data_IF_902852846013
#
_entry.id   IF_902852846013
#
_cell.length_a   1.000
_cell.length_b   1.000
_cell.length_c   1.000
_cell.angle_alpha   90.00
_cell.angle_beta   90.00
_cell.angle_gamma   90.00
#
_symmetry.space_group_name_H-M   'P 1'
#
loop_
_entity.id
_entity.type
_entity.pdbx_description
1 polymer ?
#
# COMPACT_ATOMS: atom_id res chain seq x y z
N UNK A 1 -1.95 17.24 5.87
CA UNK A 1 -1.51 15.99 7.24
C UNK A 1 -1.60 14.63 6.35
N UNK A 2 -1.29 14.09 5.18
CA UNK A 2 -1.30 12.64 4.47
C UNK A 2 0.27 12.28 4.73
N UNK A 3 1.49 13.32 5.10
CA UNK A 3 2.66 13.34 4.77
C UNK A 3 3.23 13.09 6.32
N UNK A 4 2.92 12.90 7.29
CA UNK A 4 3.07 12.42 8.58
C UNK A 4 2.62 11.44 9.48
N UNK A 5 2.88 10.09 8.29
CA UNK A 5 1.81 8.69 9.10
C UNK A 5 0.51 9.17 9.31
N UNK A 6 -0.20 9.92 8.17
CA UNK A 6 -1.51 9.63 8.37
C UNK A 6 -2.12 8.13 7.90
N UNK A 7 -2.43 7.32 8.36
CA UNK A 7 -2.93 6.18 7.25
C UNK A 7 -3.85 6.34 6.36
N UNK A 8 -4.97 6.92 6.15
CA UNK A 8 -5.97 7.29 4.54
C UNK A 8 -6.21 8.83 4.88
N UNK A 9 -6.47 9.07 3.33
CA UNK A 9 -7.54 9.98 3.28
C UNK A 9 -8.46 9.91 2.61
N UNK A 10 -9.56 10.74 2.53
CA UNK A 10 -11.01 10.67 2.09
C UNK A 10 -11.29 12.17 1.34
N UNK A 11 -12.12 12.17 0.63
CA UNK A 11 -12.83 13.29 0.01
C UNK A 11 -13.85 13.75 1.13
N UNK A 12 -14.91 12.87 1.31
CA UNK A 12 -16.10 12.76 2.01
C UNK A 12 -16.46 12.04 3.25
N UNK A 13 -17.21 11.95 3.86
CA UNK A 13 -17.56 11.49 5.10
C UNK A 13 -18.12 9.66 4.25
N UNK A 14 -18.89 9.97 3.26
CA UNK A 14 -19.15 8.34 2.83
C UNK A 14 -18.32 7.66 2.63
N UNK A 15 -16.94 8.27 2.17
CA UNK A 15 -16.01 7.68 1.08
C UNK A 15 -14.84 6.85 3.24
N UNK A 16 -15.52 8.14 3.85
CA UNK A 16 -14.46 7.91 4.82
C UNK A 16 -15.23 6.54 5.64
N UNK A 17 -16.41 6.43 6.01
CA UNK A 17 -17.07 5.14 6.91
C UNK A 17 -17.06 4.09 6.04
N UNK A 18 -17.09 4.29 4.30
CA UNK A 18 -16.80 3.08 3.58
C UNK A 18 -15.53 2.94 3.70
N UNK A 19 -14.15 2.86 3.69
CA UNK A 19 -12.98 2.88 4.17
C UNK A 19 -12.35 2.50 5.65
N UNK A 20 -13.61 2.62 6.94
CA UNK A 20 -13.31 2.25 7.58
C UNK A 20 -13.94 0.69 7.71
N UNK A 21 -15.42 0.78 7.34
CA UNK A 21 -15.88 -0.71 7.27
C UNK A 21 -15.17 -1.72 6.64
N UNK A 22 -14.41 -1.24 5.18
CA UNK A 22 -13.69 -1.89 4.72
C UNK A 22 -12.27 -2.69 5.28
N UNK A 23 -11.76 -1.37 6.05
CA UNK A 23 -10.74 -0.99 7.25
C UNK A 23 -10.86 -2.98 7.90
N UNK A 24 -12.14 -2.67 8.50
CA UNK A 24 -12.53 -3.57 9.99
C UNK A 24 -12.38 -4.96 9.04
N UNK A 25 -13.04 -5.43 7.95
CA UNK A 25 -13.15 -6.23 7.06
C UNK A 25 -12.09 -6.97 7.21
N UNK A 26 -10.89 -6.66 7.68
CA UNK A 26 -9.63 -7.36 7.82
C UNK A 26 -9.23 -7.96 9.62
N UNK A 27 -10.28 -7.17 10.18
CA UNK A 27 -9.84 -7.41 11.56
C UNK A 27 -10.95 -8.07 12.52
N UNK A 28 -10.54 -9.38 13.42
CA UNK A 28 -11.21 -10.39 13.95
C UNK A 28 -12.46 -9.03 14.53
N UNK A 29 -13.52 -9.90 15.08
CA UNK A 29 -14.59 -9.06 15.54
C UNK A 29 -14.36 -8.55 17.55
N UNK A 30 -13.30 -9.37 18.14
CA UNK A 30 -12.97 -9.30 19.19
C UNK A 30 -11.17 -9.53 19.73
N UNK A 31 -10.35 -9.43 20.13
CA UNK A 31 -9.06 -9.70 20.83
C UNK A 31 -9.36 -10.93 20.90
N UNK A 32 -8.28 -12.01 20.38
CA UNK A 32 -8.27 -13.39 20.35
C UNK A 32 -8.86 -14.11 19.33
N UNK A 33 -10.37 -13.55 18.42
CA UNK A 33 -10.80 -14.07 18.12
C UNK A 33 -10.65 -14.93 16.63
N UNK A 34 -11.14 -15.38 15.82
CA UNK A 34 -10.52 -16.38 14.56
C UNK A 34 -10.78 -14.94 13.37
N UNK A 35 -10.31 -15.17 12.48
CA UNK A 35 -9.93 -13.98 11.44
C UNK A 35 -11.27 -14.06 10.51
N UNK A 36 -11.49 -12.99 10.23
CA UNK A 36 -13.17 -12.64 8.97
C UNK A 36 -12.51 -13.63 7.57
N UNK A 37 -12.32 -14.60 7.46
CA UNK A 37 -11.87 -15.35 6.21
C UNK A 37 -13.07 -15.07 5.08
N UNK A 38 -12.93 -14.92 4.02
CA UNK A 38 -14.36 -14.66 3.84
C UNK A 38 -14.24 -15.63 1.98
N UNK A 39 -14.86 -16.23 1.46
CA UNK A 39 -14.78 -17.02 0.25
C UNK A 39 -14.66 -16.03 -0.37
N UNK A 40 -13.53 -16.54 -1.23
CA UNK A 40 -12.74 -15.83 -2.10
C UNK A 40 -13.26 -15.56 -3.14
N UNK A 41 -13.48 -15.25 -4.01
CA UNK A 41 -13.83 -14.52 -5.55
C UNK A 41 -12.65 -14.96 -6.86
N UNK A 42 -11.58 -14.71 -6.00
CA UNK A 42 -10.36 -14.95 -6.95
C UNK A 42 -9.86 -16.33 -6.51
N UNK A 43 -9.53 -17.21 -7.40
CA UNK A 43 -9.15 -18.52 -7.16
C UNK A 43 -8.03 -18.55 -6.81
N UNK A 44 -7.68 -19.44 -5.19
CA UNK A 44 -6.28 -19.23 -4.78
C UNK A 44 -5.29 -20.34 -5.81
N UNK A 45 -5.32 -21.12 -6.95
CA UNK A 45 -5.07 -21.91 -7.72
C UNK A 45 -4.88 -21.19 -8.51
N UNK A 46 -5.06 -20.01 -9.02
CA UNK A 46 -4.93 -19.01 -10.17
C UNK A 46 -3.17 -18.97 -10.21
N UNK A 47 -2.74 -18.82 -10.92
CA UNK A 47 -1.57 -18.73 -11.67
C UNK A 47 -0.93 -16.85 -10.91
N UNK A 48 0.12 -17.02 -11.02
CA UNK A 48 0.43 -14.58 -10.54
C UNK A 48 1.09 -14.85 -12.26
N UNK A 49 0.35 -13.66 -13.25
CA UNK A 49 1.05 -13.44 -14.49
C UNK A 49 1.54 -12.12 -14.03
N UNK A 50 1.95 -11.10 -13.61
CA UNK A 50 2.27 -10.61 -13.07
C UNK A 50 3.92 -10.97 -13.45
N UNK A 51 4.93 -10.52 -14.12
CA UNK A 51 6.08 -10.87 -14.25
C UNK A 51 7.01 -9.95 -14.67
N UNK A 52 7.64 -9.20 -13.64
CA UNK A 52 8.80 -7.80 -13.85
C UNK A 52 9.74 -8.37 -14.76
N UNK A 53 10.10 -7.35 -16.03
CA UNK A 53 11.57 -7.79 -16.40
C UNK A 53 12.59 -7.16 -16.20
N UNK A 54 12.41 -5.91 -15.31
CA UNK A 54 13.53 -5.14 -15.04
C UNK A 54 13.24 -4.47 -13.78
N UNK A 55 12.12 -3.41 -13.64
CA UNK A 55 11.69 -3.15 -12.30
C UNK A 55 10.40 -3.60 -11.44
N UNK A 56 10.27 -4.03 -10.76
CA UNK A 56 8.57 -4.74 -9.73
C UNK A 56 8.67 -3.31 -8.83
N UNK A 57 6.88 -2.95 -9.74
CA UNK A 57 6.28 -2.37 -8.72
C UNK A 57 5.68 -2.96 -7.86
N UNK A 58 5.76 -2.76 -6.26
CA UNK A 58 5.59 -3.65 -5.46
C UNK A 58 3.98 -3.75 -5.39
N UNK A 59 3.26 -2.52 -5.89
CA UNK A 59 1.52 -2.32 -6.12
C UNK A 59 1.20 -3.65 -7.02
N UNK A 60 1.55 -3.80 -8.00
CA UNK A 60 0.70 -4.35 -8.96
C UNK A 60 1.46 -5.62 -8.81
N UNK A 61 2.30 -6.17 -8.06
CA UNK A 61 3.00 -7.83 -7.74
C UNK A 61 2.16 -8.29 -6.53
N UNK A 62 1.33 -6.73 -5.44
CA UNK A 62 0.90 -7.54 -5.02
C UNK A 62 -0.98 -7.45 -5.40
N UNK A 63 -1.30 -6.72 -6.07
CA UNK A 63 -2.89 -6.35 -6.87
C UNK A 63 -2.86 -6.89 -7.84
N UNK A 64 -1.86 -6.85 -9.00
CA UNK A 64 -1.80 -7.44 -10.19
C UNK A 64 -1.72 -5.79 -10.84
N UNK A 65 -1.74 -5.83 -12.33
CA UNK A 65 -1.71 -5.10 -12.95
C UNK A 65 -2.44 -4.92 -14.47
N UNK A 66 -2.63 -3.87 -14.80
CA UNK A 66 -3.38 -3.34 -16.50
C UNK A 66 -2.40 -3.80 -17.60
N UNK A 67 -2.53 -4.99 -18.70
CA UNK A 67 -1.25 -4.70 -19.62
C UNK A 67 -2.24 -3.94 -20.47
N UNK A 68 -1.17 -3.87 -21.45
CA UNK A 68 -1.70 -2.50 -22.43
C UNK A 68 -2.70 -2.73 -23.53
N UNK A 69 -3.20 -3.97 -23.14
CA UNK A 69 -4.35 -4.67 -24.14
C UNK A 69 -5.33 -4.65 -23.18
N UNK A 70 -5.58 -4.07 -21.94
CA UNK A 70 -6.54 -4.44 -20.81
C UNK A 70 -6.51 -5.39 -20.09
N UNK A 71 -6.24 -6.47 -20.28
CA UNK A 71 -6.13 -7.74 -19.74
C UNK A 71 -5.37 -7.30 -18.26
N UNK A 72 -6.03 -8.01 -17.28
CA UNK A 72 -5.53 -7.90 -15.96
C UNK A 72 -4.44 -8.89 -15.64
N UNK A 73 -3.39 -8.46 -15.50
CA UNK A 73 -2.03 -9.35 -15.27
C UNK A 73 -2.31 -9.95 -13.95
N UNK A 74 -2.62 -10.84 -13.10
CA UNK A 74 -2.98 -11.53 -11.94
C UNK A 74 -2.07 -11.19 -10.73
N UNK A 75 -1.73 -10.08 -9.66
CA UNK A 75 -0.89 -10.40 -8.85
C UNK A 75 -0.95 -11.33 -7.48
N UNK A 76 0.42 -11.60 -6.53
CA UNK A 76 0.11 -12.29 -5.59
C UNK A 76 -1.20 -12.55 -5.01
N UNK A 77 -1.93 -11.35 -4.47
CA UNK A 77 -3.47 -11.51 -3.60
C UNK A 77 -4.44 -11.28 -4.07
N UNK A 78 -5.45 -11.42 -3.64
CA UNK A 78 -7.00 -11.65 -4.30
C UNK A 78 -7.07 -10.42 -4.94
N UNK A 79 -7.62 -10.25 -6.04
CA UNK A 79 -8.11 -9.07 -6.68
C UNK A 79 -8.97 -7.84 -6.15
N UNK A 80 -8.29 -7.40 -6.02
CA UNK A 80 -9.37 -5.90 -5.23
C UNK A 80 -9.69 -5.88 -3.62
N UNK A 81 -8.65 -6.44 -3.05
CA UNK A 81 -8.26 -6.88 -1.60
C UNK A 81 -7.24 -6.33 -1.63
N UNK A 82 -6.54 -5.47 -2.04
CA UNK A 82 -5.51 -4.52 -1.44
C UNK A 82 -6.08 -3.42 -0.89
N UNK A 83 -4.92 -3.24 0.15
CA UNK A 83 -5.55 -1.77 0.68
C UNK A 83 -4.27 -0.68 1.09
N UNK A 84 -3.66 -0.14 0.67
CA UNK A 84 -2.31 0.12 1.17
C UNK A 84 -2.78 1.46 2.26
N UNK A 85 -2.24 1.70 3.18
CA UNK A 85 -1.65 2.27 4.09
C UNK A 85 -0.37 3.17 4.27
N UNK A 86 -0.23 4.62 4.87
CA UNK A 86 0.59 5.34 5.02
C UNK A 86 1.42 6.09 3.57
N UNK A 87 0.74 5.91 2.19
CA UNK A 87 0.89 6.13 0.67
C UNK A 87 1.57 7.73 0.86
N UNK A 88 1.25 8.75 1.79
CA UNK A 88 1.49 9.96 1.89
C UNK A 88 3.02 9.96 3.14
N UNK A 89 3.21 9.09 3.13
CA UNK A 89 5.05 8.49 4.27
C UNK A 89 5.75 7.59 3.89
N UNK A 90 6.88 7.83 3.93
CA UNK A 90 7.60 6.87 3.76
C UNK A 90 7.71 5.65 2.60
N UNK A 91 7.81 6.84 1.46
CA UNK A 91 7.71 6.14 -0.19
C UNK A 91 8.26 4.86 -0.68
N UNK A 92 9.58 4.40 0.06
CA UNK A 92 10.31 3.54 -0.18
C UNK A 92 9.98 2.15 0.26
N UNK A 93 9.00 2.28 1.29
CA UNK A 93 7.92 1.22 1.44
C UNK A 93 6.81 0.90 1.29
N UNK A 94 5.97 0.25 0.65
CA UNK A 94 4.33 0.11 0.51
C UNK A 94 4.35 -0.86 1.75
N UNK A 95 2.98 -0.66 2.49
CA UNK A 95 2.43 -1.13 3.55
C UNK A 95 1.42 -1.18 3.34
N UNK A 96 0.41 -2.30 4.17
CA UNK A 96 -1.28 -2.37 3.46
C UNK A 96 -1.53 -3.88 4.57
N UNK A 97 -2.82 -4.01 3.62
CA UNK A 97 -3.61 -5.04 3.70
C UNK A 97 -4.25 -5.50 2.90
N UNK A 98 -4.32 -7.25 2.61
CA UNK A 98 -4.57 -8.03 1.20
C UNK A 98 -5.18 -9.24 1.90
N UNK A 99 -6.06 -10.32 0.84
CA UNK A 99 -6.87 -11.52 1.13
C UNK A 99 -5.62 -12.55 0.67
N UNK A 100 -5.81 -13.52 0.96
CA UNK A 100 -4.68 -14.54 0.22
C UNK A 100 -6.00 -15.43 0.08
N UNK A 101 -5.87 -15.85 -0.78
CA UNK A 101 -7.35 -17.16 -0.66
C UNK A 101 -8.46 -16.58 -0.25
N UNK A 102 -9.19 -15.54 0.60
CA UNK A 102 -9.82 -15.24 1.40
C UNK A 102 -9.44 -14.83 3.20
N UNK A 103 -8.26 -15.22 3.22
CA UNK A 103 -7.13 -14.84 4.34
C UNK A 103 -6.61 -13.51 4.72
N UNK A 104 -7.37 -12.98 5.71
CA UNK A 104 -6.78 -11.10 5.98
C UNK A 104 -5.38 -11.39 6.12
N UNK A 105 -4.02 -10.83 5.91
CA UNK A 105 -3.09 -10.68 6.34
C UNK A 105 -2.07 -9.37 5.43
N UNK A 106 -1.77 -8.83 6.80
CA UNK A 106 -0.21 -7.56 6.32
C UNK A 106 0.52 -7.36 5.24
N UNK A 107 0.60 -6.32 4.91
CA UNK A 107 1.70 -6.43 3.86
C UNK A 107 2.32 -5.48 3.83
N UNK A 108 3.86 -5.78 3.57
CA UNK A 108 4.93 -5.28 3.90
C UNK A 108 6.09 -5.42 2.33
N UNK A 109 5.78 -4.24 1.22
CA UNK A 109 6.67 -4.22 0.31
C UNK A 109 7.81 -3.36 0.07
N UNK A 110 9.08 -3.86 -0.67
CA UNK A 110 9.76 -2.76 -0.75
C UNK A 110 9.90 -1.99 -2.01
N UNK A 111 9.53 -0.50 -2.08
CA UNK A 111 9.74 0.06 -3.48
C UNK A 111 11.27 -0.12 -4.01
N UNK A 112 11.43 -0.76 -5.24
CA UNK A 112 12.29 -0.92 -6.23
C UNK A 112 12.81 0.58 -6.95
N UNK A 113 12.45 1.22 -7.58
CA UNK A 113 12.59 2.64 -7.94
C UNK A 113 13.07 3.60 -7.00
N UNK A 114 14.03 5.23 -7.23
CA UNK A 114 14.28 5.72 -6.75
C UNK A 114 13.32 6.59 -6.25
N UNK A 115 12.83 6.81 -5.14
CA UNK A 115 12.00 7.83 -4.84
C UNK A 115 12.36 8.99 -4.23
N UNK A 116 11.34 10.40 -4.51
CA UNK A 116 11.85 11.20 -4.64
C UNK A 116 10.77 12.22 -3.31
N UNK A 117 12.04 12.22 -1.70
CA UNK A 117 11.00 13.12 -1.10
C UNK A 117 11.03 14.42 -1.04
N UNK A 118 9.88 15.53 -0.96
CA UNK A 118 10.33 16.50 -1.02
C UNK A 118 9.66 17.24 0.47
N UNK A 119 11.11 17.59 0.82
CA UNK A 119 10.74 18.56 2.39
C UNK A 119 10.08 19.59 2.39
N UNK A 120 9.23 20.49 2.78
CA UNK A 120 8.73 21.36 2.16
C UNK A 120 9.65 22.58 3.51
N UNK A 121 9.46 23.71 3.25
CA UNK A 121 10.30 24.76 3.92
C UNK A 121 9.20 25.36 4.75
N UNK A 122 10.19 25.02 5.90
CA UNK A 122 9.93 25.77 7.23
C UNK A 122 9.18 27.05 7.34
N UNK A 123 7.89 27.65 7.24
CA UNK A 123 7.58 29.01 7.49
C UNK A 123 7.87 29.92 9.09
N UNK A 124 8.91 29.09 10.24
CA UNK A 124 8.97 29.52 11.34
C UNK A 124 10.68 29.71 11.17
N UNK A 125 11.35 29.90 9.97
CA UNK A 125 12.29 29.61 9.76
C UNK A 125 13.17 30.52 8.26
N UNK A 126 13.52 31.37 8.67
CA UNK A 126 13.79 32.34 7.46
C UNK A 126 14.81 32.08 6.10
N UNK A 127 15.56 31.39 6.80
CA UNK A 127 16.65 30.32 5.96
C UNK A 127 16.36 29.08 4.71
N UNK A 128 15.09 28.29 5.88
CA UNK A 128 14.05 27.55 5.28
C UNK A 128 13.44 27.51 3.72
N UNK A 129 14.11 26.29 3.45
CA UNK A 129 13.25 26.41 1.87
C UNK A 129 13.40 24.86 1.65
N UNK A 130 12.07 24.85 0.21
CA UNK A 130 11.96 23.33 -0.28
C UNK A 130 13.26 22.64 -0.33
N UNK A 131 12.97 21.57 -0.33
CA UNK A 131 14.68 20.33 -0.76
C UNK A 131 13.95 19.18 -0.93
N UNK A 132 14.39 18.61 -2.08
CA UNK A 132 14.08 17.57 -2.44
C UNK A 132 15.17 16.33 -2.68
N UNK A 133 14.81 15.23 -1.86
CA UNK A 133 15.74 14.26 -1.09
C UNK A 133 16.04 13.01 -1.91
N UNK A 134 16.56 12.68 -3.04
CA UNK A 134 16.64 11.02 -3.75
C UNK A 134 16.95 10.15 -2.48
N UNK A 135 15.78 9.41 -2.61
CA UNK A 135 15.80 7.76 -1.69
C UNK A 135 15.68 6.64 -2.46
N UNK A 136 16.62 6.15 -2.52
CA UNK A 136 17.30 4.87 -3.59
C UNK A 136 15.82 3.81 -3.00
N UNK A 137 15.56 2.88 -3.98
CA UNK A 137 14.90 1.79 -3.52
C UNK A 137 15.80 0.79 -2.95
N UNK A 138 14.86 -0.45 -2.35
CA UNK A 138 16.01 -1.42 -1.59
C UNK A 138 16.63 -0.85 -0.10
N UNK A 139 16.30 0.48 0.34
CA UNK A 139 17.07 0.88 1.21
C UNK A 139 16.17 1.29 2.25
N UNK A 140 16.48 1.04 3.34
CA UNK A 140 15.74 1.64 4.53
C UNK A 140 16.58 2.63 5.39
N UNK A 141 15.92 3.76 5.08
CA UNK A 141 15.73 5.08 5.85
C UNK A 141 15.09 5.28 7.34
N UNK A 142 15.36 6.51 7.77
CA UNK A 142 15.25 6.61 9.04
C UNK A 142 13.94 6.70 9.49
N UNK A 143 13.21 7.50 8.25
CA UNK A 143 11.72 7.46 8.42
C UNK A 143 10.82 6.48 8.19
N UNK A 144 11.05 5.28 8.37
CA UNK A 144 10.54 4.02 8.87
C UNK A 144 10.92 3.51 10.47
N UNK A 145 11.48 4.34 11.07
CA UNK A 145 11.70 3.77 12.37
C UNK A 145 10.65 4.47 13.86
N UNK A 146 10.40 5.70 13.02
CA UNK A 146 9.38 6.26 14.02
C UNK A 146 7.64 6.28 13.18
#
# INVERSE_FOLDING_TARGET
>A
MATNGVHLTVSDDLEGISAILKWLSFVPAYSGGPLPILSPLDPPDRLVEYLPETSCDPRAAICGAMDGTGKWLGGMFDRDSFIETLEGWARTVVTGRAKLGGIPVGIVAVETQTMMQVIPADPGQLDSHERVVPQAGQVWFPDFRD
#
